data_IF_664698836172
#
_entry.id   IF_664698836172
#
_cell.length_a   1.000
_cell.length_b   1.000
_cell.length_c   1.000
_cell.angle_alpha   90.00
_cell.angle_beta   90.00
_cell.angle_gamma   90.00
#
_symmetry.space_group_name_H-M   'P 1'
#
loop_
_entity.id
_entity.type
_entity.pdbx_description
1 polymer ?
#
# COMPACT_ATOMS: atom_id res chain seq x y z
N UNK A 1 15.28 -22.04 1.83
CA UNK A 1 15.14 -21.81 0.51
C UNK A 1 15.45 -20.08 0.23
N UNK A 2 16.25 -19.93 -0.99
CA UNK A 2 16.66 -19.14 -1.35
C UNK A 2 14.94 -17.66 -1.69
N UNK A 3 15.24 -16.40 -1.65
CA UNK A 3 13.98 -15.85 -1.53
C UNK A 3 14.43 -14.19 -2.41
N UNK A 4 13.58 -13.93 -3.37
CA UNK A 4 14.10 -12.29 -3.79
C UNK A 4 12.61 -11.85 -3.63
N UNK A 5 12.94 -10.55 -3.10
CA UNK A 5 11.76 -9.52 -2.69
C UNK A 5 11.76 -8.40 -3.68
N UNK A 6 11.36 -7.59 -4.52
CA UNK A 6 11.54 -6.54 -5.49
C UNK A 6 10.56 -5.59 -4.83
N UNK A 7 11.74 -4.29 -4.72
CA UNK A 7 10.89 -3.01 -4.21
C UNK A 7 11.96 -2.65 -3.11
N UNK A 8 11.75 -1.51 -2.79
CA UNK A 8 12.67 -0.92 -1.81
C UNK A 8 12.44 -0.09 -0.54
N UNK A 9 11.02 0.05 -0.99
CA UNK A 9 10.06 0.65 0.54
C UNK A 9 9.76 -0.02 1.63
N UNK A 10 9.34 0.68 2.52
CA UNK A 10 8.96 0.15 4.04
C UNK A 10 8.30 -0.96 4.20
N UNK A 11 7.00 -0.95 3.03
CA UNK A 11 6.77 -2.59 2.63
C UNK A 11 7.19 -3.15 2.46
N UNK A 12 8.48 -3.45 1.32
CA UNK A 12 9.35 -4.01 1.35
C UNK A 12 10.09 -4.56 2.32
N UNK A 13 10.65 -3.58 3.50
CA UNK A 13 11.41 -4.09 4.34
C UNK A 13 10.45 -4.35 5.71
N UNK A 14 9.47 -4.65 5.67
CA UNK A 14 8.39 -5.13 6.53
C UNK A 14 8.03 -7.11 6.12
N UNK A 15 8.37 -6.71 4.88
CA UNK A 15 8.12 -8.24 4.08
C UNK A 15 9.70 -8.66 4.13
N UNK A 16 10.61 -8.53 4.01
CA UNK A 16 12.08 -8.92 4.32
C UNK A 16 12.37 -9.46 5.87
N UNK A 17 11.74 -8.53 6.93
CA UNK A 17 11.68 -8.56 8.20
C UNK A 17 10.71 -9.56 8.57
N UNK A 18 9.87 -10.41 7.87
CA UNK A 18 8.95 -11.25 8.34
C UNK A 18 9.45 -12.61 7.44
N UNK A 19 10.06 -12.63 6.57
CA UNK A 19 10.77 -13.77 5.66
C UNK A 19 12.30 -13.97 6.61
N UNK A 20 12.86 -13.27 6.84
CA UNK A 20 13.91 -13.58 8.45
C UNK A 20 13.97 -14.42 9.13
N UNK A 21 12.42 -14.15 9.74
CA UNK A 21 12.08 -14.67 10.88
C UNK A 21 11.77 -16.10 10.58
N UNK A 22 11.50 -17.11 8.63
CA UNK A 22 10.95 -18.03 8.62
C UNK A 22 11.95 -19.23 8.85
N UNK A 23 11.96 -20.01 9.45
CA UNK A 23 13.20 -21.03 9.09
C UNK A 23 13.46 -21.55 8.08
N UNK A 24 12.83 -21.66 7.16
CA UNK A 24 12.46 -21.95 6.16
C UNK A 24 13.46 -21.12 4.38
N UNK A 25 13.76 -19.61 4.84
CA UNK A 25 14.84 -19.14 4.34
C UNK A 25 16.27 -19.18 4.66
N UNK A 26 17.24 -19.36 3.75
CA UNK A 26 18.36 -19.47 3.78
C UNK A 26 18.98 -17.84 3.48
N UNK A 27 18.62 -17.74 2.42
CA UNK A 27 19.15 -15.99 1.81
C UNK A 27 18.25 -15.31 1.09
N UNK A 28 18.25 -14.22 1.66
CA UNK A 28 17.42 -12.80 1.10
C UNK A 28 17.82 -11.86 -0.14
N UNK A 29 17.61 -11.93 -0.94
CA UNK A 29 18.07 -10.71 -2.14
C UNK A 29 16.88 -9.87 -2.17
N UNK A 30 17.15 -8.45 -1.82
CA UNK A 30 16.17 -7.36 -2.57
C UNK A 30 16.58 -6.57 -3.54
N UNK A 31 15.91 -6.09 -4.54
CA UNK A 31 15.94 -5.34 -5.41
C UNK A 31 14.91 -3.84 -5.88
N UNK A 32 15.33 -3.11 -5.53
CA UNK A 32 17.25 -2.32 -5.27
C UNK A 32 16.91 -2.63 -3.44
N UNK A 33 16.07 -2.97 -3.27
CA UNK A 33 16.19 -2.88 -1.69
C UNK A 33 16.84 -1.22 -0.94
N UNK A 34 17.07 -1.25 0.45
CA UNK A 34 17.09 0.00 1.31
C UNK A 34 18.47 -0.04 1.83
N UNK A 35 18.85 0.94 2.33
CA UNK A 35 20.02 0.68 3.83
C UNK A 35 19.95 -0.05 4.91
N UNK A 36 18.15 0.02 5.21
CA UNK A 36 17.67 -0.96 6.30
C UNK A 36 17.44 -2.18 6.11
N UNK A 37 17.37 -2.55 4.82
CA UNK A 37 17.01 -4.37 3.97
C UNK A 37 18.27 -4.45 3.94
N UNK A 38 19.33 -3.47 3.79
CA UNK A 38 20.82 -4.29 3.72
C UNK A 38 21.52 -5.08 4.87
N UNK A 39 20.69 -4.87 6.13
CA UNK A 39 21.18 -5.62 7.62
C UNK A 39 20.43 -6.91 7.18
N UNK A 40 19.67 -7.52 6.68
CA UNK A 40 18.99 -8.51 6.45
C UNK A 40 18.79 -9.44 5.10
N UNK A 41 19.22 -8.55 4.39
CA UNK A 41 19.39 -9.28 2.80
C UNK A 41 20.33 -8.42 2.00
N UNK A 42 20.54 -9.22 0.76
CA UNK A 42 22.12 -8.60 0.15
C UNK A 42 21.02 -7.82 -0.81
N UNK A 43 21.17 -6.41 -1.19
CA UNK A 43 20.66 -5.37 -1.67
C UNK A 43 21.04 -5.88 -3.28
N UNK A 44 20.72 -5.46 -4.44
CA UNK A 44 20.91 -5.66 -5.61
C UNK A 44 20.41 -4.12 -6.52
N UNK A 45 21.67 -3.94 -7.29
CA UNK A 45 21.28 -2.68 -8.30
C UNK A 45 20.68 -3.07 -9.19
N UNK A 46 19.72 -3.64 -9.35
CA UNK A 46 18.55 -4.42 -10.41
C UNK A 46 17.46 -3.31 -9.88
N UNK A 47 16.60 -2.24 -10.97
CA UNK A 47 15.47 -2.23 -10.58
C UNK A 47 14.46 -2.75 -10.90
N UNK A 48 12.88 -2.56 -9.77
CA UNK A 48 11.89 -3.13 -9.91
C UNK A 48 11.64 -3.17 -11.11
N UNK A 49 11.86 -2.36 -12.12
CA UNK A 49 11.14 -2.41 -13.34
C UNK A 49 11.89 -2.89 -14.74
N UNK A 50 13.15 -3.16 -14.24
CA UNK A 50 14.18 -4.36 -15.17
C UNK A 50 13.66 -5.71 -14.80
N UNK A 51 12.28 -6.28 -15.60
CA UNK A 51 11.93 -7.38 -15.46
C UNK A 51 12.89 -8.76 -16.04
N UNK A 52 13.28 -8.24 -17.37
CA UNK A 52 14.38 -9.79 -17.66
C UNK A 52 15.46 -9.70 -16.92
N UNK A 53 16.13 -8.43 -16.12
CA UNK A 53 17.19 -8.68 -15.57
C UNK A 53 16.78 -9.11 -13.97
N UNK A 54 15.85 -9.31 -13.54
CA UNK A 54 15.21 -9.78 -12.42
C UNK A 54 15.05 -11.34 -12.50
N UNK A 55 14.25 -11.54 -13.93
CA UNK A 55 13.89 -13.36 -14.17
C UNK A 55 15.50 -13.52 -14.21
N UNK A 56 16.25 -13.35 -14.85
CA UNK A 56 17.71 -13.96 -15.01
C UNK A 56 18.37 -14.09 -13.99
N UNK A 57 18.24 -13.41 -13.20
CA UNK A 57 18.95 -12.89 -12.01
C UNK A 57 18.27 -14.21 -11.00
N UNK A 58 16.69 -14.39 -10.93
CA UNK A 58 16.26 -15.38 -10.08
C UNK A 58 16.46 -16.73 -10.84
N UNK A 59 16.91 -17.15 -11.94
CA UNK A 59 16.99 -18.21 -12.72
C UNK A 59 18.63 -19.03 -12.45
N UNK A 60 19.34 -17.89 -12.37
CA UNK A 60 20.55 -18.05 -12.41
C UNK A 60 21.51 -18.32 -10.81
N UNK A 61 20.34 -17.87 -9.86
CA UNK A 61 20.51 -17.88 -8.53
C UNK A 61 19.36 -18.75 -7.79
N UNK A 62 18.70 -19.82 -8.58
CA UNK A 62 17.84 -20.67 -8.06
C UNK A 62 16.57 -20.32 -7.27
N UNK A 63 16.18 -19.14 -7.21
CA UNK A 63 15.47 -18.14 -6.51
C UNK A 63 13.92 -19.42 -6.37
N UNK A 64 13.92 -20.01 -5.39
CA UNK A 64 13.08 -20.84 -4.83
C UNK A 64 11.29 -19.87 -4.58
N UNK A 65 11.30 -18.84 -4.57
CA UNK A 65 10.24 -17.80 -4.52
C UNK A 65 10.55 -16.05 -4.72
N UNK A 66 10.22 -15.53 -5.66
CA UNK A 66 10.22 -14.21 -5.86
C UNK A 66 8.94 -13.26 -5.02
N UNK A 67 9.02 -12.20 -4.43
CA UNK A 67 7.83 -11.51 -4.00
C UNK A 67 7.95 -10.33 -4.57
N UNK A 68 6.89 -9.35 -4.94
CA UNK A 68 6.62 -7.97 -5.64
C UNK A 68 5.95 -7.32 -4.68
N UNK A 69 6.73 -6.11 -4.42
CA UNK A 69 6.19 -5.45 -3.57
C UNK A 69 5.47 -4.34 -4.46
N UNK A 70 6.15 -3.74 -5.24
CA UNK A 70 5.27 -2.02 -5.73
C UNK A 70 4.41 -2.63 -7.11
N UNK A 71 3.79 -1.69 -7.14
CA UNK A 71 2.67 -1.92 -8.30
C UNK A 71 3.26 -1.45 -9.60
N UNK A 72 4.24 -0.47 -9.79
CA UNK A 72 5.10 -0.39 -10.93
C UNK A 72 5.94 -1.71 -11.41
N UNK A 73 6.15 -2.31 -10.87
CA UNK A 73 6.72 -3.95 -11.22
C UNK A 73 5.78 -5.05 -11.83
N UNK A 74 4.56 -4.86 -11.10
CA UNK A 74 3.32 -5.90 -11.72
C UNK A 74 2.87 -4.85 -12.71
N UNK A 75 2.70 -3.44 -13.53
CA UNK A 75 2.41 -2.79 -14.23
C UNK A 75 3.11 -3.59 -15.05
N UNK A 76 4.35 -3.25 -14.76
CA UNK A 76 5.69 -4.06 -16.06
C UNK A 76 5.49 -5.33 -16.67
N UNK A 77 4.87 -6.14 -15.97
CA UNK A 77 4.37 -7.50 -16.35
C UNK A 77 5.55 -8.49 -15.94
N UNK A 78 6.14 -7.93 -14.56
CA UNK A 78 7.18 -8.83 -13.80
C UNK A 78 6.60 -10.07 -13.71
N UNK A 79 5.12 -10.62 -13.21
CA UNK A 79 4.96 -11.69 -12.60
C UNK A 79 4.31 -12.73 -13.93
N UNK A 80 4.25 -12.20 -15.28
CA UNK A 80 3.55 -12.92 -16.58
C UNK A 80 5.42 -13.55 -16.85
N UNK A 81 6.35 -12.78 -17.13
CA UNK A 81 7.68 -13.10 -17.30
C UNK A 81 8.61 -14.45 -16.05
N UNK A 82 8.13 -13.87 -15.05
CA UNK A 82 8.53 -15.03 -14.35
C UNK A 82 7.61 -16.34 -14.29
N UNK A 83 5.99 -16.24 -14.95
CA UNK A 83 5.39 -17.45 -14.50
C UNK A 83 6.11 -18.29 -16.05
N UNK A 84 6.08 -17.30 -17.00
CA UNK A 84 6.32 -18.29 -18.62
C UNK A 84 7.80 -18.61 -18.46
N UNK A 85 9.23 -18.20 -17.59
CA UNK A 85 10.20 -18.78 -17.04
C UNK A 85 10.10 -20.02 -16.32
N UNK A 86 8.73 -20.52 -15.36
CA UNK A 86 8.61 -20.85 -14.38
C UNK A 86 9.17 -21.17 -13.53
N UNK A 87 9.32 -19.78 -13.38
CA UNK A 87 9.51 -19.15 -11.61
C UNK A 87 8.66 -19.40 -10.92
N UNK A 88 8.80 -19.76 -9.55
CA UNK A 88 7.67 -19.23 -8.42
C UNK A 88 7.73 -17.88 -8.08
N UNK A 89 6.54 -17.00 -7.94
CA UNK A 89 6.46 -15.67 -7.93
C UNK A 89 5.09 -15.04 -7.42
N UNK A 90 5.07 -14.60 -6.22
CA UNK A 90 4.05 -14.07 -5.01
C UNK A 90 4.00 -12.22 -5.90
N UNK A 91 2.44 -12.32 -6.11
CA UNK A 91 1.95 -11.43 -6.72
C UNK A 91 0.87 -11.70 -8.36
N UNK A 92 0.22 -10.84 -8.31
CA UNK A 92 -0.74 -10.25 -9.65
C UNK A 92 -0.07 -10.18 -11.06
N UNK A 93 -0.61 -10.95 -11.84
CA UNK A 93 -0.59 -10.80 -13.30
C UNK A 93 -0.83 -9.58 -13.62
N UNK A 94 0.08 -8.98 -15.09
CA UNK A 94 -0.31 -7.37 -15.17
C UNK A 94 -1.91 -7.27 -15.93
N UNK A 95 -2.54 -8.23 -16.02
CA UNK A 95 -3.87 -8.19 -16.14
C UNK A 95 -4.84 -7.86 -15.05
N UNK A 96 -4.15 -9.00 -13.99
CA UNK A 96 -5.12 -8.87 -12.29
C UNK A 96 -4.68 -7.27 -11.97
N UNK A 97 -3.85 -6.72 -11.83
CA UNK A 97 -2.99 -5.89 -11.66
C UNK A 97 -3.69 -4.26 -12.14
N UNK A 98 -4.15 -4.52 -13.23
CA UNK A 98 -5.46 -3.54 -13.73
C UNK A 98 -6.59 -3.33 -12.37
N UNK A 99 -6.71 -3.57 -11.61
CA UNK A 99 -7.39 -3.38 -10.71
C UNK A 99 -7.34 -2.11 -10.08
N UNK A 100 -5.76 -2.55 -9.83
CA UNK A 100 -5.38 -1.42 -9.57
C UNK A 100 -5.01 0.03 -10.23
N UNK A 101 -4.29 -0.62 -11.83
CA UNK A 101 -3.47 0.84 -12.69
C UNK A 101 -4.62 1.25 -13.28
N UNK A 102 -5.35 0.69 -13.34
CA UNK A 102 -7.27 0.88 -14.00
C UNK A 102 -8.42 1.41 -13.49
N UNK A 103 -7.99 2.69 -13.06
CA UNK A 103 -9.76 3.39 -12.01
C UNK A 103 -10.93 3.07 -12.51
N UNK A 104 -11.14 2.93 -14.12
CA UNK A 104 -12.44 2.49 -14.84
C UNK A 104 -12.41 1.15 -14.72
N UNK A 105 -11.33 0.44 -15.00
CA UNK A 105 -11.49 -0.75 -15.16
C UNK A 105 -11.91 -1.60 -13.99
N UNK A 106 -11.67 -0.87 -12.07
CA UNK A 106 -12.02 -1.51 -11.40
C UNK A 106 -13.56 -0.96 -10.95
N UNK A 107 -14.48 -0.26 -11.48
CA UNK A 107 -15.24 0.69 -11.21
C UNK A 107 -16.50 0.08 -12.15
N UNK A 108 -15.81 -0.78 -13.03
CA UNK A 108 -16.72 -1.48 -14.23
C UNK A 108 -16.76 -2.78 -14.14
N UNK A 109 -16.00 -3.40 -12.79
CA UNK A 109 -16.13 -4.21 -12.22
C UNK A 109 -16.68 -4.42 -11.36
N UNK A 110 -16.81 -3.53 -10.63
CA UNK A 110 -18.03 -3.32 -9.20
C UNK A 110 -18.97 -3.18 -9.52
N UNK A 111 -19.30 -2.26 -10.89
CA UNK A 111 -20.64 -1.60 -11.72
C UNK A 111 -21.05 -3.04 -11.90
N UNK A 112 -20.54 -4.01 -12.67
CA UNK A 112 -20.93 -5.50 -13.16
C UNK A 112 -21.65 -6.40 -12.01
N UNK A 113 -20.72 -6.46 -11.16
CA UNK A 113 -21.07 -7.32 -10.14
C UNK A 113 -21.07 -6.83 -8.86
N UNK A 114 -22.51 -5.81 -8.78
CA UNK A 114 -22.84 -5.52 -7.84
C UNK A 114 -21.75 -5.09 -6.66
N UNK A 115 -20.77 -4.48 -6.49
CA UNK A 115 -19.72 -4.35 -5.28
C UNK A 115 -19.85 -3.16 -5.12
N UNK A 116 -20.15 -2.79 -3.62
CA UNK A 116 -20.57 -1.45 -3.25
C UNK A 116 -19.56 -0.48 -3.60
N UNK A 117 -19.44 1.12 -4.14
CA UNK A 117 -19.08 1.75 -4.45
C UNK A 117 -19.64 3.29 -4.43
N UNK A 118 -18.49 3.84 -5.05
CA UNK A 118 -19.28 5.55 -5.17
C UNK A 118 -19.95 5.72 -6.34
N UNK A 119 -20.95 6.34 -6.59
CA UNK A 119 -21.10 6.35 -8.23
C UNK A 119 -19.95 7.24 -8.79
N UNK A 120 -20.39 6.71 -10.16
CA UNK A 120 -18.78 7.40 -10.97
C UNK A 120 -19.40 7.74 -12.15
N UNK A 121 -18.55 8.32 -13.38
CA UNK A 121 -18.40 8.17 -14.64
C UNK A 121 -17.30 8.59 -14.89
N UNK A 122 -16.29 8.16 -16.23
CA UNK A 122 -15.03 7.81 -16.66
C UNK A 122 -15.62 8.81 -17.90
N UNK A 123 -14.23 9.89 -18.25
CA UNK A 123 -14.57 10.77 -19.42
C UNK A 123 -13.00 11.07 -20.09
N UNK A 124 -13.14 10.50 -21.31
CA UNK A 124 -11.57 11.67 -22.12
C UNK A 124 -11.59 12.94 -22.22
N UNK A 125 -13.18 13.57 -22.53
CA UNK A 125 -13.14 14.92 -22.64
C UNK A 125 -13.94 15.61 -21.67
N UNK A 126 -12.28 16.73 -21.91
CA UNK A 126 -12.52 17.86 -20.59
C UNK A 126 -14.30 18.54 -20.53
N UNK A 127 -14.45 19.51 -21.89
CA UNK A 127 -15.88 19.66 -21.67
C UNK A 127 -16.97 18.85 -21.23
N UNK A 128 -17.30 17.99 -21.40
CA UNK A 128 -18.07 16.63 -20.98
C UNK A 128 -17.96 16.37 -19.74
N UNK A 129 -16.98 16.00 -19.15
CA UNK A 129 -16.25 16.06 -17.42
C UNK A 129 -16.44 17.08 -16.98
N UNK A 130 -15.76 18.55 -17.41
CA UNK A 130 -16.92 19.82 -16.62
C UNK A 130 -18.23 19.73 -16.34
N UNK A 131 -19.15 19.87 -17.32
CA UNK A 131 -20.51 19.52 -17.36
C UNK A 131 -21.18 18.51 -16.71
N UNK A 132 -20.41 17.62 -16.57
CA UNK A 132 -21.20 16.30 -15.99
C UNK A 132 -20.72 16.93 -14.11
N UNK A 133 -19.50 17.39 -13.90
CA UNK A 133 -18.98 18.09 -12.36
C UNK A 133 -20.11 19.41 -11.89
N UNK A 134 -20.21 19.91 -13.01
CA UNK A 134 -21.30 21.53 -12.83
C UNK A 134 -23.18 21.04 -12.19
N UNK A 135 -23.18 19.33 -12.75
CA UNK A 135 -24.46 19.11 -12.58
C UNK A 135 -24.71 18.12 -11.48
N UNK A 136 -23.88 18.05 -10.43
CA UNK A 136 -23.86 17.40 -9.35
C UNK A 136 -23.47 17.78 -8.31
N UNK A 137 -24.05 17.96 -6.99
CA UNK A 137 -23.57 18.43 -5.83
C UNK A 137 -21.83 17.97 -5.57
N UNK A 138 -21.38 19.12 -4.98
CA UNK A 138 -20.08 18.99 -4.47
C UNK A 138 -20.49 18.66 -3.02
N UNK A 139 -19.01 18.38 -2.78
CA UNK A 139 -18.09 18.05 -3.51
C UNK A 139 -17.42 16.46 -4.50
N UNK A 140 -17.03 17.06 -5.06
CA UNK A 140 -16.40 15.91 -6.48
C UNK A 140 -15.18 15.44 -6.02
N UNK A 141 -15.24 13.71 -6.47
CA UNK A 141 -14.00 13.26 -6.17
C UNK A 141 -13.59 13.17 -7.53
N UNK A 142 -12.42 13.68 -8.22
CA UNK A 142 -12.06 13.37 -9.37
C UNK A 142 -10.64 12.48 -9.46
N UNK A 143 -10.58 11.16 -10.50
CA UNK A 143 -9.62 10.59 -9.99
C UNK A 143 -8.66 10.01 -11.91
N UNK A 144 -7.76 10.81 -11.95
CA UNK A 144 -6.45 9.56 -13.26
C UNK A 144 -6.85 8.51 -13.36
N UNK A 145 -7.13 8.26 -13.96
CA UNK A 145 -7.66 6.68 -14.73
C UNK A 145 -5.81 6.14 -15.24
N UNK A 146 -4.78 6.17 -14.59
CA UNK A 146 -3.74 5.56 -14.54
C UNK A 146 -2.96 5.56 -12.77
N UNK A 147 -1.69 5.01 -12.66
CA UNK A 147 -0.87 4.75 -11.96
C UNK A 147 -0.02 6.22 -11.31
N UNK A 148 -0.71 6.99 -10.50
CA UNK A 148 -0.16 8.33 -9.96
C UNK A 148 0.34 8.38 -9.16
N UNK A 149 1.02 7.74 -7.98
CA UNK A 149 1.89 7.47 -6.63
C UNK A 149 1.06 8.96 -5.86
N UNK A 150 -0.71 8.42 -5.72
CA UNK A 150 -1.53 9.04 -4.85
C UNK A 150 -1.71 10.59 -5.59
N UNK A 151 -1.06 11.33 -6.07
CA UNK A 151 -1.21 12.23 -6.90
C UNK A 151 -2.62 13.34 -7.82
N UNK A 152 -3.01 11.54 -8.51
CA UNK A 152 -3.79 11.50 -9.70
C UNK A 152 -5.23 11.86 -8.99
N UNK A 153 -5.30 11.96 -7.68
CA UNK A 153 -7.09 12.05 -6.77
C UNK A 153 -7.03 14.02 -5.98
N UNK A 154 -8.20 14.35 -6.76
CA UNK A 154 -8.51 15.64 -6.24
C UNK A 154 -10.04 15.53 -5.89
N UNK A 155 -10.03 16.07 -3.98
CA UNK A 155 -11.77 16.40 -4.18
C UNK A 155 -11.75 17.45 -4.53
N UNK A 156 -12.66 17.94 -5.08
CA UNK A 156 -12.86 19.25 -5.86
C UNK A 156 -14.17 20.12 -4.99
N UNK A 157 -13.98 20.85 -3.92
CA UNK A 157 -15.00 21.50 -3.26
C UNK A 157 -15.71 22.87 -3.93
N UNK A 158 -15.71 23.08 -4.67
CA UNK A 158 -15.98 24.46 -5.89
C UNK A 158 -15.58 23.43 -7.34
N UNK A 159 -16.38 24.24 -8.28
CA UNK A 159 -16.36 24.16 -9.51
C UNK A 159 -15.32 24.65 -10.17
N UNK A 160 -14.54 25.67 -9.51
CA UNK A 160 -13.12 26.25 -10.03
C UNK A 160 -11.98 25.50 -9.57
N UNK A 161 -12.23 24.74 -8.33
CA UNK A 161 -10.97 23.74 -8.48
C UNK A 161 -11.30 22.37 -8.96
N UNK A 162 -12.44 22.36 -9.45
CA UNK A 162 -12.85 21.06 -10.25
C UNK A 162 -12.54 21.11 -11.47
N UNK A 163 -12.33 22.58 -12.22
CA UNK A 163 -12.08 22.79 -13.71
C UNK A 163 -10.19 22.96 -13.68
N UNK A 164 -9.58 23.41 -12.46
CA UNK A 164 -8.20 23.28 -12.63
C UNK A 164 -7.88 21.91 -12.42
N UNK A 165 -8.28 20.97 -11.68
CA UNK A 165 -7.87 19.88 -11.82
C UNK A 165 -8.37 18.89 -12.97
N UNK A 166 -9.18 19.21 -13.71
CA UNK A 166 -9.96 18.04 -15.23
C UNK A 166 -8.92 19.13 -16.21
N UNK A 167 -8.20 20.32 -15.96
CA UNK A 167 -7.34 20.69 -17.13
C UNK A 167 -6.02 19.88 -17.20
N UNK A 168 -5.87 20.05 -15.51
CA UNK A 168 -4.46 19.58 -14.90
C UNK A 168 -4.36 18.14 -15.53
N UNK A 169 -5.36 17.04 -15.75
CA UNK A 169 -5.49 15.83 -15.90
C UNK A 169 -5.73 15.39 -17.31
N UNK A 170 -6.66 15.88 -18.03
CA UNK A 170 -7.33 16.27 -19.60
C UNK A 170 -6.43 16.91 -20.75
N UNK A 171 -5.70 17.92 -20.35
CA UNK A 171 -5.23 19.13 -20.99
C UNK A 171 -3.89 19.53 -21.18
N UNK A 172 -3.34 19.06 -20.02
CA UNK A 172 -1.64 19.58 -19.56
C UNK A 172 -1.01 18.49 -20.15
N UNK A 173 -1.63 17.11 -20.55
CA UNK A 173 -0.66 16.02 -20.23
C UNK A 173 0.05 15.59 -19.04
N UNK A 174 -0.25 16.01 -17.85
CA UNK A 174 0.84 16.22 -16.87
C UNK A 174 0.78 14.54 -15.95
N UNK A 175 0.16 13.92 -16.72
CA UNK A 175 0.18 12.12 -16.02
C UNK A 175 -0.21 11.20 -17.58
N UNK A 176 -0.11 12.36 -18.76
CA UNK A 176 -0.30 11.34 -20.19
C UNK A 176 -1.71 11.40 -20.46
N UNK A 177 -1.38 11.01 -22.16
CA UNK A 177 -3.38 10.74 -22.65
C UNK A 177 -3.63 9.50 -21.59
N UNK A 178 -4.80 10.42 -20.92
CA UNK A 178 -5.52 9.60 -19.54
C UNK A 178 -7.62 9.73 -19.68
N UNK A 179 -7.56 9.02 -19.13
CA UNK A 179 -9.10 9.58 -18.55
C UNK A 179 -9.22 9.85 -17.33
N UNK A 180 -10.35 10.60 -16.56
CA UNK A 180 -11.07 10.82 -15.32
C UNK A 180 -11.84 10.16 -14.99
N UNK A 181 -11.83 9.65 -14.05
CA UNK A 181 -13.25 8.91 -13.24
C UNK A 181 -13.62 9.98 -11.92
N UNK A 182 -15.06 10.51 -12.27
CA UNK A 182 -15.38 11.44 -11.51
C UNK A 182 -16.34 10.68 -10.67
N UNK A 183 -16.30 10.60 -9.37
CA UNK A 183 -16.95 9.73 -8.32
C UNK A 183 -18.03 10.45 -7.47
N UNK A 184 -18.87 10.45 -6.71
CA UNK A 184 -19.39 10.89 -5.59
C UNK A 184 -18.67 10.87 -4.61
N UNK A 185 -18.77 12.01 -3.72
CA UNK A 185 -17.58 12.37 -2.85
C UNK A 185 -18.63 10.88 -1.22
N UNK A 186 -17.52 10.50 -0.64
CA UNK A 186 -18.06 9.06 0.40
C UNK A 186 -17.76 10.19 1.63
N UNK A 187 -18.37 9.70 2.80
CA UNK A 187 -18.16 10.13 4.29
C UNK A 187 -18.13 9.46 5.07
N UNK A 188 -17.50 9.26 6.41
CA UNK A 188 -16.95 8.42 7.06
C UNK A 188 -15.82 8.19 7.54
N UNK A 189 -15.21 7.27 8.24
CA UNK A 189 -13.73 7.08 8.15
C UNK A 189 -13.47 5.72 7.38
N UNK A 190 -12.38 5.59 7.05
CA UNK A 190 -11.71 5.30 5.91
C UNK A 190 -11.06 3.96 6.80
N UNK A 191 -10.75 2.85 5.95
CA UNK A 191 -9.81 1.51 6.42
C UNK A 191 -9.75 0.22 5.42
N UNK A 192 -8.11 -0.17 5.83
CA UNK A 192 -7.60 -0.56 4.75
C UNK A 192 -8.02 -2.28 5.54
N UNK A 193 -8.31 -3.06 4.00
CA UNK A 193 -8.55 -4.23 4.16
C UNK A 193 -7.81 -5.06 3.17
N UNK A 194 -6.36 -5.46 3.71
CA UNK A 194 -6.00 -6.76 2.88
C UNK A 194 -6.16 -8.14 2.83
N UNK A 195 -6.24 -8.87 2.09
CA UNK A 195 -6.23 -10.57 1.95
C UNK A 195 -5.20 -11.09 1.02
N UNK A 196 -4.95 -11.91 1.30
CA UNK A 196 -4.02 -12.82 0.54
C UNK A 196 -5.64 -13.66 -0.46
N UNK A 197 -4.59 -13.24 -1.82
CA UNK A 197 -5.98 -14.26 -2.42
C UNK A 197 -5.41 -15.33 -3.63
N UNK A 198 -6.01 -16.17 -4.19
CA UNK A 198 -5.38 -17.26 -5.44
C UNK A 198 -7.11 -17.61 -5.46
N UNK A 199 -7.37 -17.38 -6.91
CA UNK A 199 -7.99 -17.34 -7.36
C UNK A 199 -9.63 -16.76 -6.63
N UNK A 200 -10.17 -18.46 -6.22
CA UNK A 200 -11.58 -17.64 -5.55
C UNK A 200 -10.92 -17.82 -3.76
N UNK A 201 -9.62 -17.94 -3.65
CA UNK A 201 -9.58 -18.67 -2.29
C UNK A 201 -9.20 -17.09 -1.60
N UNK A 202 -9.81 -16.32 -0.53
CA UNK A 202 -9.51 -15.29 0.26
C UNK A 202 -9.00 -15.81 1.70
N UNK A 203 -8.27 -14.99 2.11
CA UNK A 203 -7.75 -15.03 3.71
C UNK A 203 -7.57 -13.38 3.81
N UNK A 204 -8.32 -13.44 4.69
CA UNK A 204 -8.33 -11.97 5.57
C UNK A 204 -7.10 -11.73 6.24
N UNK A 205 -6.47 -10.63 6.33
CA UNK A 205 -5.62 -9.91 7.35
C UNK A 205 -6.22 -9.22 8.42
N UNK A 206 -5.53 -8.91 9.30
CA UNK A 206 -6.05 -8.19 9.93
C UNK A 206 -6.22 -6.25 9.66
N UNK A 207 -7.44 -6.20 9.87
CA UNK A 207 -7.44 -4.87 9.46
C UNK A 207 -6.79 -3.58 10.46
N UNK A 208 -6.30 -3.04 9.27
CA UNK A 208 -5.63 -1.49 9.53
C UNK A 208 -6.11 -0.21 9.20
N UNK A 209 -5.51 1.07 9.47
CA UNK A 209 -6.08 2.26 9.15
C UNK A 209 -4.59 2.84 8.67
N UNK A 210 -4.68 3.77 7.69
CA UNK A 210 -3.93 4.63 7.06
C UNK A 210 -4.14 6.32 7.48
N UNK A 211 -3.19 7.21 7.36
CA UNK A 211 -3.05 8.08 7.93
C UNK A 211 -2.65 8.90 6.50
N UNK A 212 -3.59 9.42 5.67
CA UNK A 212 -3.26 10.63 4.59
C UNK A 212 -2.51 11.80 4.23
N UNK A 213 -3.20 12.30 5.51
CA UNK A 213 -2.65 13.72 5.59
C UNK A 213 -1.82 14.04 6.21
N UNK A 214 -0.88 14.89 6.00
CA UNK A 214 0.50 15.44 6.10
C UNK A 214 0.75 15.93 7.45
N UNK A 215 0.08 16.60 8.40
CA UNK A 215 -0.15 17.17 9.41
C UNK A 215 -1.02 16.85 10.51
N UNK A 216 -1.03 17.07 11.53
CA UNK A 216 -1.78 16.54 13.05
C UNK A 216 -3.25 17.28 12.67
N UNK A 217 -4.04 16.75 13.15
CA UNK A 217 -5.69 17.29 13.01
C UNK A 217 -6.39 16.90 11.34
N UNK A 218 -5.68 15.93 10.55
CA UNK A 218 -6.04 15.82 9.35
C UNK A 218 -6.01 16.94 8.32
N UNK A 219 -4.92 17.55 8.19
CA UNK A 219 -4.44 18.82 7.99
C UNK A 219 -3.69 18.78 6.89
N UNK A 220 -3.25 19.68 5.56
CA UNK A 220 -2.02 19.58 5.09
C UNK A 220 -2.26 18.88 3.77
N UNK A 221 -2.16 18.77 2.60
CA UNK A 221 -1.82 17.97 1.73
C UNK A 221 -2.07 16.09 1.84
N UNK A 222 -2.60 15.45 0.83
CA UNK A 222 -2.79 14.15 0.88
C UNK A 222 -1.14 13.15 0.94
N UNK A 223 -0.75 12.32 1.13
CA UNK A 223 0.79 12.12 1.29
C UNK A 223 0.56 10.14 0.84
N UNK A 224 1.33 9.68 0.85
CA UNK A 224 1.39 7.97 0.60
C UNK A 224 1.11 7.27 2.23
N UNK A 225 0.43 8.33 2.79
CA UNK A 225 0.35 7.34 4.71
C UNK A 225 1.42 8.41 5.46
N UNK A 226 1.25 8.69 6.48
CA UNK A 226 2.15 9.32 7.58
C UNK A 226 2.13 8.24 8.93
N UNK A 227 1.42 7.89 8.97
CA UNK A 227 1.29 6.31 9.77
C UNK A 227 0.06 5.34 9.73
N UNK A 228 0.29 4.53 10.37
CA UNK A 228 -0.86 3.54 10.59
C UNK A 228 -0.84 2.88 11.85
N UNK A 229 -2.41 1.81 11.77
CA UNK A 229 -2.17 1.09 13.06
C UNK A 229 -3.56 -0.14 12.57
N UNK A 230 -3.10 -0.76 13.44
CA UNK A 230 -4.23 -2.27 13.58
C UNK A 230 -3.65 -2.85 15.58
N UNK A 231 -5.11 -3.28 15.83
CA UNK A 231 -6.47 -3.27 15.46
C UNK A 231 -6.74 -2.08 15.09
N UNK A 232 -8.56 -1.92 14.55
CA UNK A 232 -9.13 -0.80 14.39
C UNK A 232 -10.76 -1.36 15.45
N UNK A 233 -10.61 -0.59 16.60
CA UNK A 233 -11.43 -0.57 17.53
C UNK A 233 -13.28 0.09 16.63
N UNK A 234 -13.13 0.86 15.88
CA UNK A 234 -14.38 1.63 15.29
C UNK A 234 -14.97 0.01 14.41
N UNK A 235 -14.59 -1.00 13.39
CA UNK A 235 -14.64 -1.53 12.62
C UNK A 235 -15.05 -2.70 13.56
N UNK A 236 -16.56 -3.36 13.34
CA UNK A 236 -17.18 -4.44 13.94
C UNK A 236 -16.65 -5.77 13.59
N UNK A 237 -17.29 -7.29 14.20
CA UNK A 237 -17.17 -8.03 13.57
C UNK A 237 -18.36 -8.07 12.60
N UNK A 238 -19.28 -7.84 12.13
CA UNK A 238 -20.10 -7.90 11.63
C UNK A 238 -19.64 -6.70 10.45
N UNK A 239 -19.30 -5.85 10.25
CA UNK A 239 -18.43 -4.72 9.43
C UNK A 239 -17.54 -5.61 8.23
N UNK A 240 -16.38 -6.06 9.47
CA UNK A 240 -15.86 -7.06 8.69
C UNK A 240 -16.33 -8.31 7.80
N UNK A 241 -17.29 -8.91 8.16
CA UNK A 241 -17.70 -9.54 7.61
C UNK A 241 -18.33 -9.66 6.77
N UNK A 242 -19.93 -8.65 6.29
CA UNK A 242 -19.64 -7.40 5.40
C UNK A 242 -18.57 -7.47 4.12
N UNK A 243 -17.75 -6.54 4.56
CA UNK A 243 -16.53 -6.31 4.00
C UNK A 243 -15.93 -7.44 2.86
N UNK A 244 -15.74 -8.73 3.52
CA UNK A 244 -15.11 -9.64 3.20
C UNK A 244 -16.43 -10.49 2.47
N UNK A 245 -17.51 -10.70 2.72
CA UNK A 245 -18.58 -11.55 2.11
C UNK A 245 -19.47 -10.83 0.88
N UNK A 246 -19.25 -9.15 0.70
CA UNK A 246 -19.97 -8.17 0.22
C UNK A 246 -19.03 -7.62 -1.02
N UNK A 247 -17.60 -7.62 -0.71
CA UNK A 247 -16.65 -6.47 -1.88
C UNK A 247 -15.39 -7.89 -1.63
N UNK A 248 -14.78 -8.35 -0.72
CA UNK A 248 -13.32 -8.93 -1.03
C UNK A 248 -13.98 -9.99 -2.19
N UNK A 249 -14.50 -11.10 -1.57
CA UNK A 249 -14.90 -12.57 -2.05
C UNK A 249 -15.41 -12.28 -3.77
N UNK A 250 -17.01 -11.78 -3.65
CA UNK A 250 -17.10 -11.38 -5.23
C UNK A 250 -16.24 -10.41 -6.38
N UNK A 251 -15.16 -9.77 -5.42
CA UNK A 251 -14.22 -8.95 -5.97
C UNK A 251 -13.25 -10.12 -6.66
N UNK A 252 -12.67 -10.80 -5.84
CA UNK A 252 -12.02 -12.06 -6.43
C UNK A 252 -12.53 -12.87 -7.48
N UNK A 253 -13.90 -13.58 -7.07
CA UNK A 253 -14.82 -14.08 -7.89
C UNK A 253 -14.84 -13.59 -9.25
N UNK A 254 -15.04 -11.99 -9.14
CA UNK A 254 -15.61 -11.20 -10.47
C UNK A 254 -14.21 -11.18 -11.21
N UNK A 255 -12.85 -11.29 -10.68
CA UNK A 255 -11.80 -11.27 -11.13
C UNK A 255 -11.41 -13.10 -12.11
N UNK A 256 -11.73 -14.06 -11.35
CA UNK A 256 -11.62 -15.14 -12.38
C UNK A 256 -13.06 -15.11 -13.12
N UNK A 257 -13.89 -14.35 -13.06
CA UNK A 257 -15.10 -14.36 -14.66
C UNK A 257 -14.59 -13.51 -15.23
N UNK A 258 -13.75 -12.27 -15.35
CA UNK A 258 -13.54 -11.69 -16.47
C UNK A 258 -12.20 -11.93 -16.87
N UNK A 259 -11.70 -13.45 -16.46
CA UNK A 259 -10.62 -14.16 -17.28
C UNK A 259 -8.95 -13.92 -16.85
N UNK A 260 -8.79 -12.94 -15.42
CA UNK A 260 -8.03 -12.47 -14.94
C UNK A 260 -7.96 -12.43 -13.45
N UNK A 261 -7.77 -13.83 -12.82
CA UNK A 261 -7.74 -14.23 -11.81
C UNK A 261 -6.72 -13.75 -10.72
N UNK A 262 -6.64 -13.77 -9.72
CA UNK A 262 -5.98 -12.77 -8.98
C UNK A 262 -5.24 -13.49 -7.84
N UNK A 263 -3.81 -13.18 -7.90
CA UNK A 263 -3.02 -14.07 -7.04
C UNK A 263 -2.42 -13.03 -6.06
N UNK A 264 -2.18 -12.98 -5.16
CA UNK A 264 -1.24 -12.25 -4.29
C UNK A 264 -2.21 -11.49 -3.17
N UNK A 265 -1.34 -10.22 -3.06
CA UNK A 265 -2.60 -9.22 -2.13
C UNK A 265 -3.58 -8.23 -2.78
N UNK A 266 -4.52 -8.46 -2.14
CA UNK A 266 -5.55 -7.73 -3.15
C UNK A 266 -6.18 -6.91 -1.29
N UNK A 267 -6.03 -5.65 -2.04
CA UNK A 267 -6.18 -4.31 -0.97
C UNK A 267 -7.21 -3.34 -0.93
N UNK A 268 -8.26 -3.62 -0.14
CA UNK A 268 -9.55 -2.81 -0.36
C UNK A 268 -9.20 -1.82 0.38
N UNK A 269 -9.30 -0.69 0.13
CA UNK A 269 -9.42 0.82 0.43
C UNK A 269 -11.47 0.98 0.99
N UNK A 270 -11.44 0.61 1.87
CA UNK A 270 -12.73 0.95 2.22
C UNK A 270 -13.27 2.20 2.87
N UNK A 271 -14.57 2.43 2.69
CA UNK A 271 -15.23 3.40 4.02
C UNK A 271 -16.05 3.01 4.15
N UNK A 272 -16.28 3.17 5.81
CA UNK A 272 -17.77 2.81 6.67
C UNK A 272 -18.28 4.21 6.65
N UNK A 273 -19.18 4.33 5.53
CA UNK A 273 -20.08 5.08 5.10
C UNK A 273 -22.16 5.32 6.14
N UNK A 274 -22.69 5.92 6.40
CA UNK A 274 -24.35 5.38 6.58
C UNK A 274 -25.02 4.78 6.01
N UNK A 275 -24.41 4.77 4.70
CA UNK A 275 -24.81 3.30 3.56
C UNK A 275 -24.60 2.16 3.67
N UNK A 276 -23.56 2.02 4.45
CA UNK A 276 -23.38 1.34 4.42
C UNK A 276 -21.40 0.74 4.09
N UNK A 277 -20.69 0.04 4.24
CA UNK A 277 -19.26 -0.04 3.58
C UNK A 277 -19.19 -0.44 2.04
N UNK A 278 -18.46 0.71 1.77
CA UNK A 278 -18.01 1.26 0.31
C UNK A 278 -16.66 1.11 -0.19
N UNK A 279 -16.37 0.84 -1.26
CA UNK A 279 -15.03 0.66 -1.94
C UNK A 279 -14.77 1.90 -2.36
N UNK A 280 -13.45 2.56 -1.73
CA UNK A 280 -12.94 3.90 -2.58
C UNK A 280 -12.27 3.78 -3.51
N UNK A 281 -11.11 2.71 -3.17
CA UNK A 281 -10.09 2.07 -4.15
C UNK A 281 -10.31 0.37 -4.09
N UNK A 282 -9.19 -0.21 -5.01
CA UNK A 282 -8.62 -1.10 -4.86
C UNK A 282 -7.36 -1.04 -5.17
N UNK A 283 -6.27 -1.80 -4.72
CA UNK A 283 -4.83 -2.28 -4.98
C UNK A 283 -4.28 -3.22 -4.88
N UNK A 284 -3.36 -3.63 -5.82
CA UNK A 284 -3.14 -5.00 -6.01
C UNK A 284 -2.06 -5.56 -5.41
N UNK A 285 -1.25 -5.03 -4.35
CA UNK A 285 -0.56 -5.04 -3.65
C UNK A 285 -0.83 -4.75 -2.28
N UNK A 286 0.75 -4.91 -1.30
CA UNK A 286 0.60 -5.03 0.40
C UNK A 286 0.83 -3.41 0.02
N UNK A 287 -0.60 -2.89 1.16
CA UNK A 287 -0.23 -1.49 1.46
C UNK A 287 0.92 -0.67 2.18
N UNK A 288 1.36 0.66 2.16
CA UNK A 288 2.15 0.81 2.54
C UNK A 288 1.87 3.15 3.25
N UNK A 289 1.82 2.67 4.42
CA UNK A 289 2.43 2.19 5.80
C UNK A 289 1.58 0.36 6.44
N UNK A 290 0.52 0.02 5.66
CA UNK A 290 -0.22 -0.51 6.92
C UNK A 290 0.30 -2.37 6.58
N UNK A 291 1.09 -2.76 6.09
CA UNK A 291 1.59 -3.65 5.81
C UNK A 291 2.82 -3.90 6.79
N UNK A 292 3.23 -2.75 7.34
CA UNK A 292 4.27 -2.00 8.67
C UNK A 292 3.66 -2.44 9.89
N UNK A 293 2.38 -2.29 9.92
CA UNK A 293 1.70 -2.70 11.40
C UNK A 293 1.29 -3.87 10.88
N UNK A 294 0.84 -4.18 9.55
CA UNK A 294 0.23 -5.54 9.99
C UNK A 294 1.07 -7.14 9.85
N UNK A 295 2.14 -6.71 9.24
CA UNK A 295 2.92 -8.03 8.98
C UNK A 295 3.39 -8.39 10.44
N UNK A 296 4.08 -7.68 11.47
CA UNK A 296 4.31 -7.67 12.89
C UNK A 296 3.64 -8.56 13.93
N UNK A 297 2.13 -8.58 13.59
CA UNK A 297 0.88 -9.20 14.24
C UNK A 297 0.68 -10.83 13.71
N UNK A 298 1.60 -11.07 12.56
CA UNK A 298 1.18 -11.99 11.68
C UNK A 298 2.15 -13.02 12.62
N UNK A 299 1.39 -14.29 12.71
CA UNK A 299 2.23 -15.93 13.76
C UNK A 299 2.77 -16.56 13.03
N UNK A 300 1.71 -17.00 11.85
CA UNK A 300 2.13 -18.42 10.58
C UNK A 300 3.25 -17.36 9.95
N UNK A 301 3.97 -18.42 9.55
CA UNK A 301 4.96 -18.36 8.71
C UNK A 301 4.45 -17.92 6.98
N UNK A 302 5.14 -16.39 7.17
CA UNK A 302 4.85 -15.94 5.78
C UNK A 302 5.88 -17.03 4.40
N UNK A 303 6.61 -17.59 4.49
CA UNK A 303 6.66 -18.80 3.32
C UNK A 303 5.80 -19.16 3.03
N UNK A 304 5.48 -20.17 4.21
CA UNK A 304 4.22 -20.86 3.68
C UNK A 304 2.81 -20.35 3.38
N UNK A 305 2.39 -19.18 3.58
CA UNK A 305 1.38 -18.36 2.63
C UNK A 305 1.72 -17.78 1.47
N UNK A 306 2.87 -17.09 1.26
CA UNK A 306 3.47 -16.93 -0.18
C UNK A 306 3.69 -18.09 -1.15
N UNK A 307 4.07 -19.30 -0.54
CA UNK A 307 3.83 -20.12 -1.24
C UNK A 307 2.59 -21.24 -1.71
N UNK A 308 1.65 -21.33 -0.78
CA UNK A 308 0.46 -21.68 -0.87
C UNK A 308 -0.68 -20.83 -1.87
N UNK A 309 -0.32 -19.05 -1.78
CA UNK A 309 -1.06 -18.44 -3.03
C UNK A 309 -0.16 -18.58 -4.28
N UNK A 310 0.76 -18.54 -4.20
CA UNK A 310 1.60 -18.73 -5.80
C UNK A 310 1.27 -20.20 -6.61
N UNK A 311 0.84 -20.65 -5.37
CA UNK A 311 0.45 -23.00 -6.01
C UNK A 311 -0.67 -22.86 -5.86
N UNK A 312 -1.33 -21.80 -5.96
CA UNK A 312 -3.17 -22.23 -5.36
C UNK A 312 -3.46 -22.77 -4.76
N UNK A 313 -2.64 -23.37 -3.61
CA UNK A 313 -2.50 -24.49 -2.26
C UNK A 313 -3.80 -23.23 -1.32
N UNK A 314 -3.44 -24.09 -0.05
CA UNK A 314 -4.82 -22.99 1.41
C UNK A 314 -3.76 -23.23 2.63
N UNK A 315 -4.03 -22.20 2.90
CA UNK A 315 -3.39 -21.59 4.40
C UNK A 315 -4.26 -21.33 5.51
N UNK A 316 -3.80 -21.17 6.04
CA UNK A 316 -3.82 -20.55 7.71
C UNK A 316 -3.51 -19.06 8.19
N UNK A 317 -3.94 -18.25 8.44
CA UNK A 317 -3.58 -16.60 9.06
C UNK A 317 -3.91 -17.10 10.17
N UNK A 318 -2.70 -17.27 11.45
CA UNK A 318 -3.16 -16.75 12.51
C UNK A 318 -2.60 -15.55 13.12
N UNK A 319 -3.04 -14.75 13.90
CA UNK A 319 -2.48 -13.19 14.47
C UNK A 319 -2.11 -13.68 15.85
N UNK A 320 -1.32 -12.24 16.34
CA UNK A 320 -1.13 -12.43 17.51
C UNK A 320 -1.97 -11.27 18.26
N UNK A 321 -2.35 -11.07 19.38
CA UNK A 321 -3.03 -10.22 20.09
C UNK A 321 -3.13 -8.84 20.40
N UNK A 322 -1.51 -8.55 20.25
CA UNK A 322 -0.95 -7.45 20.89
C UNK A 322 -1.20 -6.38 19.71
N UNK A 323 -1.50 -4.88 19.92
CA UNK A 323 -2.05 -3.82 19.15
C UNK A 323 -0.38 -3.18 18.48
N UNK A 324 -0.19 -2.89 17.19
CA UNK A 324 0.42 -2.12 16.73
C UNK A 324 0.24 -0.65 16.13
N UNK A 325 1.43 0.34 16.32
CA UNK A 325 1.06 1.83 15.74
C UNK A 325 2.27 1.95 15.23
N UNK A 326 2.76 2.90 13.87
CA UNK A 326 3.88 3.27 13.63
C UNK A 326 3.40 4.68 13.21
N UNK A 327 3.85 5.29 13.28
CA UNK A 327 4.83 6.99 12.71
C UNK A 327 5.58 6.74 11.72
N UNK A 328 5.36 7.80 10.47
CA UNK A 328 6.27 7.98 9.77
C UNK A 328 7.08 8.96 10.03
N UNK A 329 8.27 8.89 9.76
CA UNK A 329 9.45 10.23 9.92
C UNK A 329 9.53 10.61 8.47
N UNK A 330 9.05 11.70 7.97
CA UNK A 330 9.03 12.33 6.77
C UNK A 330 10.43 13.71 6.44
N UNK A 331 11.00 13.62 5.20
CA UNK A 331 11.75 14.67 5.24
C UNK A 331 10.82 15.88 5.21
N UNK A 332 10.78 17.12 5.61
CA UNK A 332 11.16 18.47 5.43
C UNK A 332 10.26 19.04 4.70
N UNK A 333 8.88 19.26 4.13
CA UNK A 333 8.38 19.92 2.56
C UNK A 333 7.42 18.78 2.49
N UNK A 334 7.70 17.41 2.07
CA UNK A 334 7.43 16.03 1.69
C UNK A 334 5.82 16.29 2.12
N UNK A 335 4.61 16.03 1.17
CA UNK A 335 5.03 15.39 -0.01
C UNK A 335 5.15 16.65 -1.17
N UNK A 336 5.44 17.49 -0.94
CA UNK A 336 6.33 18.83 -1.87
C UNK A 336 7.92 18.50 -2.06
N UNK A 337 8.44 19.65 -2.53
CA UNK A 337 9.94 19.17 -2.73
C UNK A 337 10.66 19.31 -1.46
N UNK A 338 11.71 18.41 -1.00
CA UNK A 338 12.27 18.12 -0.18
C UNK A 338 13.64 17.66 -0.44
N UNK A 339 14.64 18.44 0.54
CA UNK A 339 15.78 17.99 1.17
C UNK A 339 15.98 16.11 1.02
N UNK A 340 17.23 16.02 0.74
CA UNK A 340 17.83 14.72 0.63
C UNK A 340 19.28 14.70 1.19
N UNK A 341 19.92 13.44 1.70
CA UNK A 341 21.11 13.59 1.98
C UNK A 341 21.82 13.83 3.57
N UNK A 342 20.49 14.25 4.17
CA UNK A 342 20.58 14.52 5.61
C UNK A 342 21.50 13.46 6.57
N UNK A 343 22.00 13.12 7.14
CA UNK A 343 22.31 12.52 8.12
C UNK A 343 21.01 11.64 9.32
N UNK A 344 20.91 11.04 9.89
CA UNK A 344 20.32 10.04 10.47
C UNK A 344 21.21 9.81 11.37
N UNK A 345 20.80 9.62 13.13
CA UNK A 345 21.76 9.36 13.71
C UNK A 345 20.57 8.50 14.97
N UNK A 346 20.85 7.41 15.63
CA UNK A 346 20.24 7.19 17.52
C UNK A 346 19.33 6.21 16.42
N UNK A 347 19.74 5.32 15.41
CA UNK A 347 18.60 4.30 14.70
C UNK A 347 18.73 3.01 15.60
N UNK A 348 20.37 2.91 16.26
CA UNK A 348 20.47 1.75 17.27
C UNK A 348 20.18 2.13 18.36
N UNK A 349 19.24 3.17 19.18
CA UNK A 349 18.74 3.28 20.10
C UNK A 349 17.29 2.79 19.99
N UNK A 350 16.38 2.56 18.96
CA UNK A 350 15.32 2.31 19.00
C UNK A 350 15.32 0.94 19.29
N UNK A 351 13.93 0.50 20.48
CA UNK A 351 13.92 -0.76 20.71
C UNK A 351 12.35 -1.27 20.17
N UNK A 352 11.50 -0.65 19.37
CA UNK A 352 10.50 -1.11 18.47
C UNK A 352 10.98 -1.74 17.31
N UNK A 353 10.10 -1.88 16.13
CA UNK A 353 10.38 -2.44 15.07
C UNK A 353 10.49 -0.83 14.10
N UNK A 354 12.10 -0.77 13.35
CA UNK A 354 12.34 0.22 12.49
C UNK A 354 12.43 0.01 11.40
N UNK A 355 11.48 0.54 10.58
CA UNK A 355 11.37 0.32 8.93
C UNK A 355 12.01 0.79 8.25
N UNK A 356 12.82 1.00 7.14
CA UNK A 356 13.79 2.36 6.14
C UNK A 356 12.39 2.35 5.07
N UNK A 357 12.32 3.57 4.79
CA UNK A 357 11.01 3.84 3.70
C UNK A 357 12.39 4.42 2.48
N UNK A 358 12.93 5.41 2.76
CA UNK A 358 13.34 6.39 2.21
C UNK A 358 14.90 6.66 2.37
N UNK A 359 15.97 5.64 2.42
CA UNK A 359 17.01 5.99 3.08
C UNK A 359 18.33 5.44 2.07
N UNK A 360 19.58 6.09 2.54
CA UNK A 360 20.74 4.99 1.44
C UNK A 360 21.83 5.14 2.52
N UNK A 361 22.75 4.31 2.64
CA UNK A 361 24.10 4.23 3.25
C UNK A 361 24.47 5.17 2.21
N UNK A 362 26.11 5.62 3.18
CA UNK A 362 27.03 6.69 2.64
C UNK A 362 28.06 6.19 3.83
N UNK A 363 29.11 4.82 3.64
CA UNK A 363 29.99 4.60 4.39
C UNK A 363 29.12 3.64 5.29
N UNK A 364 29.47 4.36 6.68
CA UNK A 364 28.56 4.07 8.22
C UNK A 364 27.81 4.90 8.34
N UNK A 365 27.14 6.13 7.55
CA UNK A 365 26.36 6.94 7.65
C UNK A 365 25.15 6.58 7.06
N UNK A 366 23.88 6.72 7.81
CA UNK A 366 22.54 6.57 6.96
C UNK A 366 22.22 7.88 6.59
N UNK A 367 21.78 7.97 5.76
CA UNK A 367 20.99 9.19 4.96
C UNK A 367 19.78 9.18 4.32
N UNK A 368 19.20 10.47 4.56
CA UNK A 368 17.69 10.48 3.50
C UNK A 368 17.91 10.35 2.12
N UNK A 369 16.98 9.84 1.62
CA UNK A 369 16.42 9.80 0.16
C UNK A 369 15.37 9.50 -0.38
N UNK A 370 14.25 9.96 0.62
CA UNK A 370 13.32 9.95 0.08
C UNK A 370 12.09 10.76 0.47
N UNK A 371 11.12 10.89 0.21
CA UNK A 371 9.98 11.88 1.39
C UNK A 371 9.29 11.16 2.50
N UNK A 372 9.42 10.10 2.63
CA UNK A 372 8.78 9.18 3.64
C UNK A 372 10.30 8.54 3.84
N UNK A 373 10.91 9.02 4.90
CA UNK A 373 12.49 8.35 4.93
C UNK A 373 12.22 6.96 6.07
N UNK A 374 11.54 6.40 7.27
CA UNK A 374 12.03 6.02 8.28
C UNK A 374 10.37 5.55 9.14
N UNK A 375 10.02 4.26 9.44
CA UNK A 375 8.77 3.93 9.72
C UNK A 375 9.14 3.11 11.40
N UNK A 376 8.81 3.93 12.31
CA UNK A 376 8.88 3.63 13.83
C UNK A 376 7.14 2.71 14.30
N UNK A 377 7.68 1.46 14.43
CA UNK A 377 6.53 0.99 15.30
C UNK A 377 5.95 0.12 16.76
N UNK A 378 5.92 1.30 17.36
CA UNK A 378 5.83 0.78 18.30
C UNK A 378 4.94 -0.89 19.00
N UNK A 379 4.73 -1.59 20.02
CA UNK A 379 3.59 -2.81 20.24
C UNK A 379 3.57 -2.69 21.44
N UNK A 380 2.44 -3.10 21.93
CA UNK A 380 1.28 -2.72 23.48
C UNK A 380 0.21 -3.71 23.04
N UNK A 381 -0.45 -4.26 24.66
CA UNK A 381 -1.44 -4.80 25.01
C UNK A 381 -2.49 -3.97 24.26
N UNK A 382 -2.26 -2.81 24.29
CA UNK A 382 -3.38 -1.74 23.82
C UNK A 382 -2.64 -0.74 22.95
N UNK A 383 -3.89 0.17 21.94
CA UNK A 383 -3.34 0.96 20.80
C UNK A 383 -2.17 1.96 21.52
N UNK A 384 -2.99 2.41 22.93
CA UNK A 384 -2.47 3.51 23.80
C UNK A 384 -1.09 3.04 24.28
N UNK A 385 -1.02 1.97 24.62
CA UNK A 385 0.59 1.58 24.55
C UNK A 385 1.40 1.63 23.55
N UNK A 386 1.34 0.88 22.21
CA UNK A 386 1.64 1.26 20.38
C UNK A 386 2.44 2.32 20.43
N UNK A 387 1.06 3.34 20.90
CA UNK A 387 1.26 4.56 20.27
C UNK A 387 2.52 5.02 21.03
N UNK A 388 2.46 5.00 22.56
CA UNK A 388 3.90 5.48 23.58
C UNK A 388 4.78 4.96 23.05
N UNK A 389 4.70 4.03 23.29
CA UNK A 389 5.95 3.14 22.28
C UNK A 389 6.65 3.83 21.06
N UNK A 390 5.81 4.03 20.20
CA UNK A 390 6.60 4.31 19.03
C UNK A 390 7.16 5.88 19.52
N UNK A 391 6.09 6.86 19.61
CA UNK A 391 6.76 8.00 20.11
C UNK A 391 7.76 8.35 21.14
N UNK A 392 8.41 7.32 21.64
CA UNK A 392 9.75 6.71 22.31
C UNK A 392 10.49 6.89 21.91
N UNK A 393 10.29 6.13 21.02
CA UNK A 393 11.43 5.76 19.33
C UNK A 393 11.56 6.55 18.86
N UNK A 394 10.33 7.36 18.39
CA UNK A 394 10.91 8.60 17.59
C UNK A 394 11.22 9.62 17.87
N UNK A 395 11.60 9.89 19.36
CA UNK A 395 12.13 10.84 20.32
C UNK A 395 13.87 10.63 20.35
N UNK A 396 14.15 8.65 19.80
CA UNK A 396 15.44 8.78 19.78
C UNK A 396 16.61 8.64 18.60
N UNK A 397 15.85 9.23 17.58
CA UNK A 397 16.00 9.33 16.33
C UNK A 397 15.99 11.17 15.82
N UNK A 398 17.54 11.18 15.49
CA UNK A 398 18.34 12.38 15.30
C UNK A 398 18.43 12.71 13.72
N UNK A 399 17.49 13.63 13.42
CA UNK A 399 17.70 14.30 11.72
C UNK A 399 17.15 15.62 12.14
N UNK A 400 17.73 17.22 11.90
CA UNK A 400 16.47 18.27 11.79
C UNK A 400 15.63 18.04 10.39
N UNK A 401 15.90 17.30 9.57
CA UNK A 401 15.41 17.77 8.53
C UNK A 401 13.89 16.98 8.18
N UNK A 402 13.63 15.82 9.47
CA UNK A 402 12.78 14.97 9.90
C UNK A 402 11.23 15.55 10.27
N UNK A 403 9.94 15.63 9.87
CA UNK A 403 9.19 15.27 10.57
C UNK A 403 8.12 14.79 10.81
N UNK A 404 7.38 14.42 11.79
CA UNK A 404 5.95 13.46 11.93
C UNK A 404 4.88 13.74 12.49
N UNK A 405 3.94 12.91 11.98
CA UNK A 405 2.68 13.41 12.88
C UNK A 405 2.59 12.84 14.36
N UNK A 406 2.44 13.27 15.11
CA UNK A 406 1.88 13.14 17.15
C UNK A 406 0.43 12.36 17.39
N UNK A 407 -0.97 12.88 16.27
CA UNK A 407 -1.56 12.23 16.76
C UNK A 407 -2.66 11.00 16.07
N UNK A 408 -1.08 9.84 15.08
CA UNK A 408 -1.37 8.71 14.66
C UNK A 408 -1.97 8.14 15.54
N UNK A 409 -3.54 7.20 14.93
CA UNK A 409 -4.36 6.48 15.58
C UNK A 409 -5.60 7.31 16.43
N UNK A 410 -5.72 8.85 16.54
CA UNK A 410 -6.58 9.56 16.86
C UNK A 410 -7.89 9.11 16.92
N UNK A 411 -8.21 8.52 15.79
CA UNK A 411 -9.68 8.21 15.42
C UNK A 411 -10.32 6.61 16.48
N UNK A 412 -8.95 6.24 16.54
CA UNK A 412 -8.98 4.71 17.63
C UNK A 412 -9.51 4.97 19.33
N UNK A 413 -8.86 6.78 19.30
CA UNK A 413 -9.09 7.58 20.64
C UNK A 413 -10.23 7.66 21.10
N UNK A 414 -11.05 8.79 20.23
CA UNK A 414 -12.08 9.82 19.86
C UNK A 414 -13.32 8.21 20.54
N UNK A 415 -14.08 8.48 21.80
CA UNK A 415 -14.97 8.36 22.13
C UNK A 415 -16.06 7.92 21.37
#
# INVERSE_FOLDING_TARGET
MKVLVIGGGGREHAIVDALARSAQVEKIWCAPGNAGIAAQAECLAIKETEVERLRDFAAANEIGLTVVGPEVALAAGVVDAFKAAGLRIFGPTKAAARIESSKEFAKDLMAKYAIPTAGYRAFTEYAEALDYVASRPLPAVLKYDGLAAGKGVVIAETLEEADAALKDMLLDDKFGEGKVVVEDFLTGPEFSFMCFVSGRKVWPMALAQDHKRAFDGDTGPNTGGMGAYSPLPFVTAEDERYALERILQPTADAMVAEGCPFEGVLYGGLMKTPQGIKVIEFNARFGDPETEVVLPRLKSDIVDIFCAVADGGDTQLVWHDFATLGIVLASKGYPGAYEKGCEIKGLDRVEGALYHMGTKADGSRILTSGGRVLFVVGKGATLAEAHANALRDVARIECDNLFHRTDIGHWAFEK
#
